data_IF_275312815717
#
_entry.id   IF_275312815717
#
_cell.length_a   1.000
_cell.length_b   1.000
_cell.length_c   1.000
_cell.angle_alpha   90.00
_cell.angle_beta   90.00
_cell.angle_gamma   90.00
#
_symmetry.space_group_name_H-M   'P 1'
#
loop_
_entity.id
_entity.type
_entity.pdbx_description
1 polymer ?
#
# COMPACT_ATOMS: atom_id res chain seq x y z
N UNK A 1 -28.35 -6.05 -2.25
CA UNK A 1 -26.99 -5.34 -1.28
C UNK A 1 -26.82 -4.20 -0.06
N UNK A 2 -26.30 -5.20 0.77
CA UNK A 2 -26.90 -4.61 2.16
C UNK A 2 -25.29 -3.85 2.64
N UNK A 3 -25.67 -2.43 2.09
CA UNK A 3 -24.75 -1.34 2.78
C UNK A 3 -24.89 -0.43 3.91
N UNK A 4 -24.26 -1.22 5.16
CA UNK A 4 -24.82 -1.27 6.76
C UNK A 4 -23.16 -0.30 6.98
N UNK A 5 -21.92 -0.36 6.68
CA UNK A 5 -20.73 0.19 7.19
C UNK A 5 -20.14 1.48 7.21
N UNK A 6 -21.87 2.66 7.32
CA UNK A 6 -21.59 3.72 7.29
C UNK A 6 -22.21 4.54 8.69
N UNK A 7 -22.28 3.60 9.59
CA UNK A 7 -23.13 4.27 10.87
C UNK A 7 -22.42 4.28 11.79
N UNK A 8 -21.33 5.28 11.86
CA UNK A 8 -19.71 5.28 12.79
C UNK A 8 -19.83 7.08 13.04
N UNK A 9 -20.63 7.53 14.02
CA UNK A 9 -20.94 9.12 14.41
C UNK A 9 -19.18 9.42 14.04
N UNK A 10 -19.03 10.35 13.42
CA UNK A 10 -17.55 10.88 13.26
C UNK A 10 -17.44 11.79 14.66
N UNK A 11 -16.34 11.85 14.88
CA UNK A 11 -15.61 12.82 15.96
C UNK A 11 -14.96 13.68 15.45
N UNK A 12 -15.49 14.15 13.79
CA UNK A 12 -15.23 15.40 13.73
C UNK A 12 -16.42 16.08 13.09
N UNK A 13 -16.31 17.55 13.34
CA UNK A 13 -17.49 18.85 13.11
C UNK A 13 -17.47 18.42 11.22
N UNK A 14 -18.61 17.31 11.12
CA UNK A 14 -18.45 18.16 9.32
C UNK A 14 -19.58 19.27 8.79
N UNK A 15 -20.29 19.63 9.65
CA UNK A 15 -20.98 21.29 9.23
C UNK A 15 -19.78 22.50 8.99
N UNK A 16 -18.75 21.97 10.06
CA UNK A 16 -17.71 23.32 9.84
C UNK A 16 -16.93 23.26 8.62
N UNK A 17 -16.59 21.86 8.19
CA UNK A 17 -16.18 21.29 6.73
C UNK A 17 -17.32 22.02 5.28
N UNK A 18 -18.34 21.17 5.56
CA UNK A 18 -19.24 21.68 4.40
C UNK A 18 -19.59 23.07 4.06
N UNK A 19 -19.06 23.83 5.56
CA UNK A 19 -19.12 25.44 5.34
C UNK A 19 -18.03 25.81 4.55
N UNK A 20 -16.59 25.60 4.68
CA UNK A 20 -15.61 25.79 4.08
C UNK A 20 -15.60 25.98 2.79
N UNK A 21 -15.58 27.34 2.08
CA UNK A 21 -15.18 27.35 0.97
C UNK A 21 -13.98 26.67 0.35
N UNK A 22 -13.77 26.77 -0.67
CA UNK A 22 -12.00 26.62 -1.49
C UNK A 22 -11.11 27.77 -1.52
N UNK A 23 -12.07 29.29 -0.97
CA UNK A 23 -10.50 29.95 -1.36
C UNK A 23 -10.53 30.59 0.34
N UNK A 24 -10.97 29.86 1.21
CA UNK A 24 -10.54 29.80 2.77
C UNK A 24 -9.50 28.76 3.05
N UNK A 25 -9.44 27.60 1.71
CA UNK A 25 -8.36 26.12 1.91
C UNK A 25 -6.41 27.04 1.77
N UNK A 26 -5.96 27.43 2.03
CA UNK A 26 -4.96 27.67 2.14
C UNK A 26 -3.75 26.48 1.70
N UNK A 27 -3.35 26.90 0.61
CA UNK A 27 -2.61 25.93 -0.52
C UNK A 27 -1.05 26.70 -0.58
N UNK A 28 -0.85 27.71 0.15
CA UNK A 28 0.32 28.28 -0.36
C UNK A 28 1.94 27.66 -0.36
N UNK A 29 1.78 26.36 0.59
CA UNK A 29 2.72 25.92 1.02
C UNK A 29 2.59 24.49 -0.72
N UNK A 30 1.80 24.00 -1.14
CA UNK A 30 1.47 23.11 -2.23
C UNK A 30 1.74 23.79 -3.51
N UNK A 31 2.62 23.50 -4.28
CA UNK A 31 2.85 23.84 -5.76
C UNK A 31 1.77 23.57 -6.29
N UNK A 32 1.26 23.95 -7.54
CA UNK A 32 -0.15 23.07 -8.28
C UNK A 32 1.43 22.36 -9.48
N UNK A 33 0.79 21.32 -9.78
CA UNK A 33 1.01 20.26 -10.63
C UNK A 33 1.07 20.64 -11.76
N UNK A 34 2.86 20.67 -12.29
CA UNK A 34 2.52 21.43 -13.84
C UNK A 34 2.02 20.24 -14.76
N UNK A 35 1.93 20.37 -16.23
CA UNK A 35 1.67 19.17 -17.18
C UNK A 35 3.37 19.19 -17.65
N UNK A 36 4.43 19.03 -17.00
CA UNK A 36 5.28 18.50 -17.34
C UNK A 36 5.60 17.42 -15.84
N UNK A 37 5.36 17.95 -14.92
CA UNK A 37 4.63 16.72 -14.18
C UNK A 37 4.04 15.19 -14.40
N UNK A 38 2.94 15.11 -14.84
CA UNK A 38 2.20 14.62 -15.31
C UNK A 38 2.92 14.07 -17.03
N UNK A 39 3.48 14.45 -17.29
CA UNK A 39 4.29 13.52 -18.45
C UNK A 39 4.88 13.04 -18.25
N UNK A 40 5.97 13.15 -17.28
CA UNK A 40 6.84 11.99 -16.93
C UNK A 40 6.37 10.99 -15.92
N UNK A 41 5.20 11.40 -15.22
CA UNK A 41 4.40 10.43 -14.05
C UNK A 41 4.17 9.14 -14.52
N UNK A 42 4.66 7.88 -14.24
CA UNK A 42 4.64 6.79 -14.23
C UNK A 42 3.30 6.12 -13.45
N UNK A 43 2.56 5.56 -14.46
CA UNK A 43 1.16 5.01 -13.48
C UNK A 43 1.89 3.47 -13.02
N UNK A 44 1.54 3.26 -11.91
CA UNK A 44 2.18 2.16 -10.87
C UNK A 44 0.64 2.08 -9.97
N UNK A 45 -0.09 0.86 -11.78
CA UNK A 45 -0.62 -0.61 -10.87
C UNK A 45 -0.31 -1.38 -9.93
N UNK A 46 -1.12 -1.54 -8.62
CA UNK A 46 -0.84 -2.53 -7.99
C UNK A 46 -0.99 -4.15 -8.92
N UNK A 47 0.51 -5.01 -8.82
CA UNK A 47 0.40 -6.10 -9.60
C UNK A 47 -0.72 -7.32 -8.95
N UNK A 48 -1.32 -7.86 -9.59
CA UNK A 48 -2.23 -8.93 -9.36
C UNK A 48 -0.96 -9.87 -8.11
N UNK A 49 -1.37 -9.83 -6.97
CA UNK A 49 -0.84 -11.52 -5.90
C UNK A 49 -1.11 -12.58 -6.42
N UNK A 50 -0.25 -13.41 -6.49
CA UNK A 50 -0.70 -15.06 -6.60
C UNK A 50 -0.67 -15.87 -5.08
N UNK A 51 -1.75 -16.35 -4.79
CA UNK A 51 -2.09 -17.03 -3.63
C UNK A 51 -1.55 -18.46 -3.66
N UNK A 52 -0.18 -18.95 -3.31
CA UNK A 52 0.26 -20.19 -3.17
C UNK A 52 1.10 -20.71 -1.93
N UNK A 53 0.04 -21.79 -1.98
CA UNK A 53 0.52 -22.85 -0.87
C UNK A 53 1.83 -23.69 -1.18
N UNK A 54 2.99 -23.40 -0.37
CA UNK A 54 4.26 -23.78 -0.28
C UNK A 54 4.08 -24.54 1.25
N UNK A 55 5.08 -25.61 1.28
CA UNK A 55 5.68 -26.65 2.38
C UNK A 55 6.84 -25.94 2.68
N UNK A 56 7.41 -26.14 3.89
CA UNK A 56 8.37 -25.24 4.51
C UNK A 56 9.09 -26.11 5.68
N UNK A 57 9.99 -26.19 6.24
CA UNK A 57 10.39 -26.72 7.30
C UNK A 57 10.00 -26.08 8.64
N UNK A 58 9.44 -26.69 9.37
CA UNK A 58 8.98 -26.07 11.05
C UNK A 58 9.56 -25.37 11.64
N UNK A 59 11.25 -25.17 11.30
CA UNK A 59 12.18 -24.86 12.16
C UNK A 59 11.87 -23.15 11.61
N UNK A 60 11.96 -23.29 9.95
CA UNK A 60 12.02 -21.73 9.37
C UNK A 60 11.05 -20.81 9.35
N UNK A 61 9.59 -21.74 9.69
CA UNK A 61 8.01 -20.92 10.08
C UNK A 61 8.06 -20.01 10.81
N UNK A 62 8.92 -21.06 12.45
CA UNK A 62 8.78 -20.51 13.82
C UNK A 62 9.81 -19.39 13.50
N UNK A 63 11.00 -19.38 12.77
CA UNK A 63 11.88 -18.14 12.63
C UNK A 63 10.97 -16.94 12.06
N UNK A 64 10.25 -17.08 11.30
CA UNK A 64 9.65 -16.07 10.32
C UNK A 64 8.49 -15.28 11.12
N UNK A 65 7.47 -16.28 11.96
CA UNK A 65 6.57 -16.06 12.91
C UNK A 65 7.61 -15.05 14.17
N UNK A 66 8.55 -15.25 14.50
CA UNK A 66 9.54 -14.69 15.93
C UNK A 66 9.91 -13.36 15.03
N UNK A 67 10.03 -12.88 14.09
CA UNK A 67 9.73 -11.66 13.15
C UNK A 67 8.69 -10.85 13.76
N UNK A 68 7.46 -11.08 13.91
CA UNK A 68 6.52 -10.70 14.21
C UNK A 68 5.24 -10.61 13.49
N UNK A 69 4.25 -9.75 13.94
CA UNK A 69 3.11 -9.42 12.62
C UNK A 69 3.10 -9.19 11.58
N UNK A 70 4.22 -9.33 11.02
CA UNK A 70 4.61 -8.75 9.74
C UNK A 70 5.70 -10.06 8.57
N UNK A 71 5.18 -11.21 9.20
CA UNK A 71 6.12 -12.05 8.89
C UNK A 71 5.61 -12.91 7.87
N UNK A 72 4.62 -12.48 7.20
CA UNK A 72 4.10 -12.80 5.38
C UNK A 72 4.80 -11.61 4.82
N UNK A 73 4.64 -10.70 4.92
CA UNK A 73 5.25 -9.97 4.00
C UNK A 73 6.73 -10.40 3.92
N UNK A 74 7.58 -10.30 4.97
CA UNK A 74 9.23 -10.73 5.26
C UNK A 74 8.98 -12.20 4.37
N UNK A 75 8.39 -13.28 4.53
CA UNK A 75 8.13 -14.43 3.97
C UNK A 75 8.10 -13.90 2.69
N UNK A 76 7.64 -12.95 1.79
CA UNK A 76 7.16 -12.71 0.33
C UNK A 76 8.58 -12.25 -0.17
N UNK A 77 9.13 -11.09 0.91
CA UNK A 77 10.14 -10.47 0.69
C UNK A 77 11.45 -11.33 -0.11
N UNK A 78 11.73 -12.34 0.84
CA UNK A 78 12.73 -13.21 0.97
C UNK A 78 12.18 -14.28 -0.65
N UNK A 79 11.32 -14.78 -0.62
CA UNK A 79 11.03 -15.03 -1.83
C UNK A 79 11.43 -14.11 -3.16
N UNK A 80 11.15 -13.10 -3.25
CA UNK A 80 11.23 -11.91 -4.07
C UNK A 80 12.67 -12.23 -4.56
N UNK A 81 13.24 -11.54 -3.48
CA UNK A 81 15.09 -11.64 -3.53
C UNK A 81 15.77 -12.32 -4.59
N UNK A 82 15.35 -13.78 -3.32
CA UNK A 82 16.02 -15.17 -4.21
C UNK A 82 15.64 -15.35 -5.50
N UNK A 83 14.09 -15.13 -6.34
CA UNK A 83 13.91 -14.97 -7.51
C UNK A 83 14.69 -14.29 -8.54
N UNK A 84 14.78 -12.58 -7.70
CA UNK A 84 15.70 -11.89 -8.47
C UNK A 84 17.03 -11.83 -8.77
N UNK A 85 17.67 -12.57 -7.86
CA UNK A 85 18.33 -13.34 -8.10
C UNK A 85 19.40 -14.45 -8.60
N UNK A 86 18.34 -15.02 -8.88
CA UNK A 86 18.58 -16.38 -10.05
C UNK A 86 18.21 -16.23 -10.97
N UNK A 87 17.24 -15.14 -11.60
CA UNK A 87 16.96 -14.35 -12.83
C UNK A 87 17.81 -13.89 -13.42
N UNK A 88 18.67 -12.92 -12.55
CA UNK A 88 19.89 -11.82 -12.98
C UNK A 88 21.23 -13.20 -13.68
N UNK A 89 20.60 -14.32 -13.04
CA UNK A 89 21.50 -15.66 -13.44
C UNK A 89 21.24 -16.30 -14.96
N UNK A 90 20.30 -16.11 -15.07
CA UNK A 90 19.86 -16.01 -16.64
C UNK A 90 19.86 -15.25 -17.61
N UNK A 91 20.28 -14.42 -18.04
CA UNK A 91 20.37 -13.43 -18.78
C UNK A 91 21.86 -13.69 -19.54
#
# INVERSE_FOLDING_TARGET
MKGNDMNKPTKTNLERFDAITDDMIDTSEIPPLTEEFFATAKWRMPKPKVKVTVEVEPEVMEWFKSQGKNYKRDLAAALRIYAQAHQAFKK
#
